data_IF_207160165537
#
_entry.id   IF_207160165537
#
_cell.length_a   1.000
_cell.length_b   1.000
_cell.length_c   1.000
_cell.angle_alpha   90.00
_cell.angle_beta   90.00
_cell.angle_gamma   90.00
#
_symmetry.space_group_name_H-M   'P 1'
#
loop_
_entity.id
_entity.type
_entity.pdbx_description
1 polymer ?
#
# COMPACT_ATOMS: atom_id res chain seq x y z
N UNK A 1 -20.22 -7.31 -7.25
CA UNK A 1 -19.74 -8.20 -8.11
C UNK A 1 -18.26 -7.82 -7.79
N UNK A 2 -18.31 -9.39 -8.44
CA UNK A 2 -16.37 -9.48 -8.76
C UNK A 2 -15.94 -9.00 -9.41
N UNK A 3 -14.80 -8.16 -9.28
CA UNK A 3 -13.64 -7.59 -10.47
C UNK A 3 -13.40 -8.66 -11.22
N UNK A 4 -13.29 -8.26 -12.85
CA UNK A 4 -13.27 -9.41 -13.60
C UNK A 4 -12.27 -9.92 -13.87
N UNK A 5 -11.53 -10.92 -13.68
CA UNK A 5 -10.14 -11.43 -13.90
C UNK A 5 -9.85 -11.23 -15.98
N UNK A 6 -10.68 -11.44 -16.20
CA UNK A 6 -10.29 -11.67 -17.85
C UNK A 6 -10.41 -10.32 -18.50
N UNK A 7 -11.19 -9.30 -17.49
CA UNK A 7 -10.80 -8.03 -18.06
C UNK A 7 -9.46 -7.55 -17.74
N UNK A 8 -9.08 -7.81 -16.43
CA UNK A 8 -7.77 -7.92 -15.60
C UNK A 8 -6.82 -8.11 -16.84
N UNK A 9 -6.28 -9.39 -17.02
CA UNK A 9 -5.37 -10.24 -17.78
C UNK A 9 -5.69 -9.88 -19.28
N UNK A 10 -6.98 -9.04 -19.90
CA UNK A 10 -6.88 -8.51 -21.24
C UNK A 10 -5.82 -6.85 -21.41
N UNK A 11 -6.15 -6.65 -20.03
CA UNK A 11 -5.46 -5.65 -19.82
C UNK A 11 -3.68 -5.10 -20.21
N UNK A 12 -3.32 -6.30 -19.12
CA UNK A 12 -1.87 -7.01 -19.02
C UNK A 12 -1.44 -7.74 -20.78
N UNK A 13 -2.44 -8.24 -20.67
CA UNK A 13 -2.28 -8.70 -22.61
C UNK A 13 -2.26 -7.66 -23.58
N UNK A 14 -3.05 -6.83 -23.69
CA UNK A 14 -2.65 -5.59 -24.42
C UNK A 14 -1.31 -5.29 -25.10
N UNK A 15 -1.33 -4.68 -26.10
CA UNK A 15 0.25 -4.44 -27.07
C UNK A 15 1.16 -3.73 -25.71
N UNK A 16 2.38 -4.37 -25.90
CA UNK A 16 3.39 -3.85 -24.74
C UNK A 16 3.45 -2.24 -24.89
N UNK A 17 3.16 -1.45 -25.86
CA UNK A 17 3.51 -0.11 -26.26
C UNK A 17 2.13 0.50 -26.02
N UNK A 18 0.87 -0.18 -25.39
CA UNK A 18 -0.38 0.68 -25.15
C UNK A 18 -0.21 1.73 -24.11
N UNK A 19 -1.42 2.41 -24.19
CA UNK A 19 -1.68 3.50 -23.03
C UNK A 19 -1.82 2.89 -21.82
N UNK A 20 -2.42 1.66 -21.72
CA UNK A 20 -2.74 0.93 -20.31
C UNK A 20 -1.64 -0.04 -19.52
N UNK A 21 -0.41 -0.25 -20.43
CA UNK A 21 0.67 -0.62 -20.04
C UNK A 21 1.63 0.45 -19.94
N UNK A 22 1.41 1.60 -19.87
CA UNK A 22 2.16 3.06 -19.42
C UNK A 22 1.76 3.66 -19.03
N UNK A 23 0.55 3.14 -17.91
CA UNK A 23 -0.67 3.77 -16.75
C UNK A 23 -1.08 3.18 -15.86
N UNK A 24 -1.70 3.92 -14.99
CA UNK A 24 -2.28 3.11 -13.82
C UNK A 24 -3.50 2.52 -14.44
N UNK A 25 -3.92 1.36 -13.95
CA UNK A 25 -4.71 0.82 -13.82
C UNK A 25 -6.14 1.10 -12.31
N UNK A 26 -7.03 1.21 -12.19
CA UNK A 26 -7.56 1.94 -11.04
C UNK A 26 -8.59 0.69 -10.85
N UNK A 27 -8.96 0.05 -9.62
CA UNK A 27 -10.33 -0.53 -9.53
C UNK A 27 -11.11 0.53 -8.50
N UNK A 28 -11.80 1.67 -8.30
CA UNK A 28 -12.34 2.39 -7.14
C UNK A 28 -12.97 2.14 -6.15
N UNK A 29 -13.71 0.61 -6.47
CA UNK A 29 -14.13 -0.04 -5.08
C UNK A 29 -13.41 -1.87 -5.53
N UNK A 30 -13.12 -2.32 -4.52
CA UNK A 30 -12.71 -3.43 -5.01
C UNK A 30 -14.10 -4.52 -4.52
N UNK A 31 -15.34 -4.01 -4.01
CA UNK A 31 -16.39 -4.70 -4.37
C UNK A 31 -17.52 -4.49 -4.95
N UNK A 32 -17.23 -3.40 -6.24
CA UNK A 32 -17.84 -3.45 -7.56
C UNK A 32 -17.42 -3.98 -8.34
N UNK A 33 -17.54 -3.84 -9.28
CA UNK A 33 -16.90 -4.96 -10.97
C UNK A 33 -16.49 -3.50 -11.58
N UNK A 34 -15.81 -2.57 -11.18
CA UNK A 34 -15.57 -1.55 -12.03
C UNK A 34 -13.84 -1.43 -12.19
N UNK A 35 -13.19 -1.70 -13.50
CA UNK A 35 -12.19 -1.33 -13.57
C UNK A 35 -11.60 -0.44 -14.88
N UNK A 36 -10.89 0.46 -14.49
CA UNK A 36 -10.24 1.22 -15.22
C UNK A 36 -9.15 1.21 -15.60
N UNK A 37 -8.46 1.80 -16.61
CA UNK A 37 -7.38 1.19 -17.22
C UNK A 37 -7.40 2.70 -17.68
N UNK A 38 -5.45 3.29 -17.91
CA UNK A 38 -5.34 4.57 -18.50
C UNK A 38 -5.35 5.78 -17.87
N UNK A 39 -5.27 5.51 -16.18
CA UNK A 39 -5.45 6.12 -15.09
C UNK A 39 -3.84 7.16 -14.94
N UNK A 40 -3.77 8.40 -15.23
CA UNK A 40 -2.73 9.51 -15.08
C UNK A 40 -2.89 9.72 -13.94
N UNK A 41 -1.70 10.06 -12.75
CA UNK A 41 -1.67 10.08 -11.14
C UNK A 41 -2.09 9.77 -10.30
N UNK A 42 -2.50 10.42 -9.08
CA UNK A 42 -3.40 10.11 -8.15
C UNK A 42 -4.56 9.60 -7.96
N UNK A 43 -5.29 10.24 -9.22
CA UNK A 43 -6.49 9.84 -9.40
C UNK A 43 -7.38 8.13 -9.35
N UNK A 44 -8.64 7.61 -9.02
CA UNK A 44 -9.04 6.50 -8.90
C UNK A 44 -9.50 5.75 -8.21
N UNK A 45 -9.13 6.61 -6.49
CA UNK A 45 -10.18 5.98 -5.38
C UNK A 45 -10.05 7.23 -4.17
N UNK A 46 -11.64 7.21 -4.34
CA UNK A 46 -12.61 7.78 -3.20
C UNK A 46 -12.50 7.23 -1.76
N UNK A 47 -11.35 6.61 -1.16
CA UNK A 47 -11.68 6.67 0.56
C UNK A 47 -11.29 7.41 0.81
N UNK A 48 -12.12 8.54 2.11
CA UNK A 48 -11.88 9.48 2.76
C UNK A 48 -11.11 9.88 3.82
N UNK A 49 -10.17 8.81 3.82
CA UNK A 49 -8.88 8.96 4.24
C UNK A 49 -7.57 9.10 3.31
N UNK A 50 -6.48 9.55 3.90
CA UNK A 50 -5.49 9.64 3.15
C UNK A 50 -4.16 8.12 3.96
N UNK A 51 -5.00 7.05 3.95
CA UNK A 51 -3.87 5.98 4.45
C UNK A 51 -3.63 5.51 3.55
N UNK A 52 -2.50 4.78 3.13
CA UNK A 52 -2.19 4.32 1.48
C UNK A 52 -1.15 3.31 2.26
N UNK A 53 -0.90 1.49 1.51
CA UNK A 53 -0.23 0.63 1.72
C UNK A 53 0.31 0.29 1.02
N UNK A 54 1.40 0.46 0.01
CA UNK A 54 1.92 0.18 -1.10
C UNK A 54 2.65 -1.46 -0.80
N UNK A 55 2.50 -1.43 -2.35
CA UNK A 55 3.11 -3.32 -1.91
C UNK A 55 4.56 -3.02 -3.46
N UNK A 56 5.37 -3.61 -2.67
CA UNK A 56 6.56 -3.76 -3.61
C UNK A 56 6.78 -5.33 -4.17
N UNK A 57 7.09 -5.33 -5.63
CA UNK A 57 6.70 -6.12 -6.74
C UNK A 57 7.50 -6.24 -7.14
N UNK A 58 8.36 -7.70 -7.57
CA UNK A 58 9.27 -7.84 -8.84
C UNK A 58 8.30 -7.53 -10.50
N UNK A 59 8.60 -6.19 -10.61
CA UNK A 59 8.30 -5.51 -11.92
C UNK A 59 8.08 -6.49 -13.03
N UNK A 60 9.02 -7.41 -13.38
CA UNK A 60 8.59 -8.98 -14.26
C UNK A 60 7.82 -9.87 -14.24
N UNK A 61 7.24 -9.62 -12.83
CA UNK A 61 5.93 -10.53 -12.39
C UNK A 61 4.65 -9.62 -11.86
N UNK A 62 4.11 -8.35 -12.35
CA UNK A 62 3.24 -7.31 -12.05
C UNK A 62 1.91 -7.98 -12.76
N UNK A 63 2.40 -8.60 -13.68
CA UNK A 63 0.86 -9.15 -14.56
C UNK A 63 -0.07 -10.06 -13.10
N UNK A 64 1.19 -11.41 -12.72
CA UNK A 64 0.78 -12.18 -12.35
C UNK A 64 0.49 -12.03 -11.10
N UNK A 65 0.90 -11.12 -10.38
CA UNK A 65 1.03 -10.62 -9.11
C UNK A 65 -0.78 -9.61 -9.13
N UNK A 66 -0.98 -9.05 -10.32
CA UNK A 66 -2.28 -8.35 -10.21
C UNK A 66 -3.19 -9.17 -10.25
N UNK A 67 -3.12 -10.17 -10.94
CA UNK A 67 -4.37 -11.40 -10.78
C UNK A 67 -4.66 -12.10 -9.41
N UNK A 68 -3.38 -12.38 -9.08
CA UNK A 68 -3.39 -12.84 -7.70
C UNK A 68 -3.83 -12.03 -6.61
N UNK A 69 -3.49 -10.84 -6.76
CA UNK A 69 -3.97 -9.83 -5.39
C UNK A 69 -5.50 -9.08 -5.84
N UNK A 70 -6.23 -9.49 -6.96
CA UNK A 70 -7.56 -9.10 -7.36
C UNK A 70 -8.14 -10.37 -6.84
N UNK A 71 -8.02 -12.24 -7.13
CA UNK A 71 -8.67 -12.63 -7.01
C UNK A 71 -8.66 -12.49 -5.05
N UNK A 72 -7.49 -12.53 -4.54
CA UNK A 72 -8.10 -12.36 -2.97
C UNK A 72 -8.71 -11.32 -3.11
N UNK A 73 -8.96 -10.14 -3.62
CA UNK A 73 -9.89 -8.94 -3.21
C UNK A 73 -11.37 -9.76 -3.52
N UNK A 74 -11.73 -10.58 -4.43
CA UNK A 74 -12.93 -11.24 -4.55
C UNK A 74 -13.65 -11.77 -3.47
N UNK A 75 -12.65 -11.98 -2.14
CA UNK A 75 -12.75 -12.98 -0.98
C UNK A 75 -13.81 -12.52 -0.35
N UNK A 76 -15.01 -12.84 0.03
CA UNK A 76 -15.86 -12.12 0.87
C UNK A 76 -15.19 -11.54 2.25
N UNK A 77 -14.04 -12.10 2.73
CA UNK A 77 -12.93 -12.23 3.75
C UNK A 77 -12.06 -10.70 3.27
N UNK A 78 -11.51 -10.37 2.43
CA UNK A 78 -11.25 -8.94 2.15
C UNK A 78 -11.71 -7.77 2.20
N UNK A 79 -11.17 -7.21 3.05
CA UNK A 79 -11.31 -5.32 3.46
C UNK A 79 -11.85 -4.60 1.78
N UNK A 80 -12.82 -3.84 2.27
CA UNK A 80 -13.23 -2.96 1.18
C UNK A 80 -11.89 -1.92 0.83
N UNK A 81 -11.47 -2.07 -0.13
CA UNK A 81 -10.29 -1.43 -0.61
C UNK A 81 -10.44 -0.17 -1.86
N UNK A 82 -10.25 0.90 -2.45
CA UNK A 82 -9.52 0.93 -3.98
C UNK A 82 -8.16 0.57 -3.57
N UNK A 83 -7.85 0.11 -4.93
CA UNK A 83 -6.86 -0.21 -5.54
C UNK A 83 -6.04 0.00 -7.01
N UNK A 84 -4.90 0.63 -6.67
CA UNK A 84 -4.17 1.03 -7.96
C UNK A 84 -3.01 0.19 -8.38
N UNK A 85 -2.94 -0.57 -9.12
CA UNK A 85 -1.97 -1.11 -10.01
C UNK A 85 -1.27 -0.85 -10.90
N UNK A 86 0.28 -0.94 -11.26
CA UNK A 86 1.14 -0.29 -12.81
C UNK A 86 0.37 -1.57 -13.36
N UNK A 87 0.29 -0.32 -14.33
CA UNK A 87 0.77 -1.17 -15.95
C UNK A 87 1.86 -1.93 -16.32
N UNK A 88 1.94 -2.35 -17.38
CA UNK A 88 3.42 -3.66 -17.60
C UNK A 88 4.47 -2.61 -17.56
N UNK A 89 4.44 -1.41 -18.63
CA UNK A 89 5.78 -0.91 -18.49
C UNK A 89 5.77 0.08 -17.54
N UNK A 90 4.85 0.22 -16.93
CA UNK A 90 5.05 1.75 -15.61
C UNK A 90 5.43 0.63 -14.45
N UNK A 91 5.80 -0.48 -14.36
CA UNK A 91 6.26 -1.71 -12.99
C UNK A 91 7.65 -1.01 -13.43
N UNK A 92 8.04 -1.04 -14.05
CA UNK A 92 9.51 -0.78 -14.34
C UNK A 92 10.55 0.41 -14.03
N UNK A 93 9.41 1.21 -14.82
CA UNK A 93 10.03 2.68 -14.65
C UNK A 93 9.11 3.77 -14.03
N UNK A 94 8.32 2.93 -13.62
CA UNK A 94 7.52 4.23 -12.30
C UNK A 94 7.92 3.99 -10.93
N UNK A 95 7.38 4.35 -10.33
CA UNK A 95 7.51 4.54 -8.84
C UNK A 95 7.95 3.24 -8.41
N UNK A 96 9.50 3.32 -7.84
CA UNK A 96 10.73 2.23 -7.22
C UNK A 96 10.05 1.44 -6.24
N UNK A 97 9.86 0.23 -5.83
CA UNK A 97 8.92 -0.71 -4.60
C UNK A 97 7.51 0.13 -4.54
N UNK A 98 6.63 0.29 -5.19
CA UNK A 98 5.25 1.05 -5.21
C UNK A 98 4.50 0.31 -6.39
N UNK A 99 4.53 -0.77 -6.71
CA UNK A 99 3.53 -1.13 -7.97
C UNK A 99 1.98 -1.24 -7.92
N UNK A 100 1.71 -1.42 -6.22
CA UNK A 100 0.65 -1.76 -6.02
C UNK A 100 0.13 -0.73 -4.81
N UNK A 101 -1.27 0.42 -5.06
CA UNK A 101 -1.43 0.91 -3.68
C UNK A 101 -2.97 0.21 -3.53
N UNK A 102 -2.86 0.13 -1.91
CA UNK A 102 -4.07 -0.07 -1.68
C UNK A 102 -4.60 1.11 -0.75
N UNK A 103 -5.68 1.32 -0.66
CA UNK A 103 -6.52 2.51 -0.50
C UNK A 103 -7.57 1.83 0.56
N UNK A 104 -7.65 2.01 2.16
CA UNK A 104 -8.91 1.16 2.64
C UNK A 104 -9.84 2.36 2.43
N UNK A 105 -11.08 2.01 2.57
CA UNK A 105 -12.30 2.76 3.47
C UNK A 105 -12.19 3.26 4.82
N UNK A 106 -12.97 3.98 5.68
CA UNK A 106 -12.68 4.39 6.63
C UNK A 106 -13.31 3.23 7.58
N UNK A 107 -14.22 3.16 7.64
CA UNK A 107 -14.62 1.70 8.12
C UNK A 107 -13.87 0.49 7.99
N UNK A 108 -12.89 0.51 7.15
CA UNK A 108 -12.49 -1.08 7.17
C UNK A 108 -11.05 -0.16 8.55
N UNK A 109 -10.64 0.45 8.61
CA UNK A 109 -9.47 0.85 9.09
C UNK A 109 -9.73 0.59 10.73
N UNK A 110 -11.10 0.07 10.74
CA UNK A 110 -11.61 0.12 12.35
C UNK A 110 -11.74 -1.18 12.88
N UNK A 111 -11.36 -1.77 11.76
CA UNK A 111 -10.76 -3.23 12.10
C UNK A 111 -9.32 -3.80 11.53
N UNK A 112 -8.35 -3.43 12.03
CA UNK A 112 -6.92 -3.49 11.83
C UNK A 112 -6.54 -5.17 12.03
N UNK A 113 -6.92 -6.20 12.78
CA UNK A 113 -6.59 -7.80 12.30
C UNK A 113 -7.32 -8.09 11.23
N UNK A 114 -8.39 -7.53 10.75
CA UNK A 114 -8.71 -7.70 8.80
C UNK A 114 -7.66 -7.24 7.79
N UNK A 115 -7.44 -5.81 7.99
CA UNK A 115 -6.23 -5.62 7.41
C UNK A 115 -5.02 -6.23 7.50
N UNK A 116 -4.78 -6.66 8.41
CA UNK A 116 -3.47 -7.41 8.92
C UNK A 116 -3.34 -8.85 8.67
N UNK A 117 -4.43 -9.46 8.66
CA UNK A 117 -4.84 -10.66 8.02
C UNK A 117 -4.69 -10.73 6.51
N UNK A 118 -5.72 -9.43 5.95
CA UNK A 118 -5.46 -10.08 4.66
C UNK A 118 -3.92 -9.68 4.03
N UNK A 119 -3.56 -8.67 4.09
CA UNK A 119 -2.11 -8.08 4.05
C UNK A 119 -1.01 -9.51 3.96
N UNK A 120 -1.59 -10.35 5.24
CA UNK A 120 -0.76 -11.60 5.31
C UNK A 120 -1.12 -12.94 4.20
N UNK A 121 -2.02 -12.86 3.97
CA UNK A 121 -2.28 -13.84 2.68
C UNK A 121 -2.16 -13.30 1.38
N UNK A 122 -1.98 -12.06 1.78
CA UNK A 122 -1.58 -11.47 -0.24
C UNK A 122 -0.08 -11.84 -0.40
N UNK A 123 0.60 -11.53 1.11
CA UNK A 123 2.10 -11.91 1.58
C UNK A 123 2.35 -13.26 0.96
N UNK A 124 1.76 -14.27 1.92
CA UNK A 124 1.82 -15.41 1.41
C UNK A 124 1.41 -16.06 0.14
N UNK A 125 0.71 -15.67 -0.35
CA UNK A 125 0.08 -15.97 -1.83
C UNK A 125 1.30 -16.00 -2.67
N UNK A 126 1.82 -14.23 -3.15
CA UNK A 126 3.15 -13.68 -3.65
C UNK A 126 4.08 -14.73 -3.49
N UNK A 127 4.78 -14.71 -1.97
CA UNK A 127 5.72 -15.81 -2.24
C UNK A 127 5.49 -16.68 -2.33
N UNK A 128 4.19 -17.65 -2.24
CA UNK A 128 3.93 -18.97 -3.10
C UNK A 128 3.99 -19.31 -4.56
N UNK A 129 3.91 -17.94 -4.92
CA UNK A 129 4.19 -18.21 -6.67
C UNK A 129 5.49 -17.43 -7.09
N UNK A 130 6.55 -17.51 -5.93
CA UNK A 130 8.23 -16.95 -6.78
C UNK A 130 7.75 -15.50 -6.46
N UNK A 131 7.17 -14.83 -6.04
CA UNK A 131 6.81 -13.32 -6.54
C UNK A 131 8.15 -12.34 -5.57
N UNK A 132 8.66 -11.95 -6.16
CA UNK A 132 10.24 -11.22 -5.53
C UNK A 132 9.61 -9.91 -5.26
N UNK A 133 10.44 -9.19 -4.83
CA UNK A 133 9.97 -7.68 -4.33
C UNK A 133 11.29 -6.60 -5.30
N UNK A 134 10.67 -5.74 -5.95
CA UNK A 134 11.24 -5.16 -6.74
C UNK A 134 13.04 -4.30 -5.74
N UNK A 135 14.10 -4.53 -6.09
CA UNK A 135 15.11 -4.19 -5.13
C UNK A 135 15.72 -3.02 -4.89
N UNK A 136 14.94 -1.97 -5.73
CA UNK A 136 14.86 -0.71 -5.91
C UNK A 136 14.39 0.03 -4.34
N UNK A 137 14.99 0.97 -3.80
CA UNK A 137 14.83 1.69 -2.53
C UNK A 137 13.69 2.40 -2.48
N UNK A 138 12.64 1.93 -1.90
CA UNK A 138 10.98 2.47 -1.67
C UNK A 138 11.01 4.11 -1.71
N UNK A 139 11.92 4.96 -1.41
CA UNK A 139 11.80 6.36 -1.91
C UNK A 139 13.10 6.35 -2.72
N UNK A 140 13.58 6.33 -4.00
CA UNK A 140 14.42 6.30 -4.71
C UNK A 140 14.09 7.21 -6.16
N UNK A 141 12.99 7.65 -6.14
CA UNK A 141 12.53 8.45 -6.99
C UNK A 141 12.74 9.88 -6.46
N UNK A 142 13.76 10.58 -7.80
CA UNK A 142 14.64 11.94 -7.40
C UNK A 142 13.70 13.07 -7.42
N UNK A 143 12.44 13.01 -7.98
CA UNK A 143 11.48 13.79 -7.92
C UNK A 143 10.40 13.72 -7.51
N UNK A 144 9.99 12.43 -6.65
CA UNK A 144 9.04 12.52 -5.76
C UNK A 144 9.16 12.19 -4.55
N UNK A 145 10.58 11.92 -3.94
CA UNK A 145 11.18 12.03 -2.49
C UNK A 145 11.22 13.27 -1.66
N UNK A 146 11.24 14.53 -2.24
CA UNK A 146 11.86 15.83 -1.84
C UNK A 146 9.78 16.27 -0.68
N UNK A 147 8.58 15.27 -1.44
CA UNK A 147 7.56 15.74 -0.80
C UNK A 147 6.69 14.52 0.17
N UNK A 148 7.19 13.57 -0.40
CA UNK A 148 6.22 12.01 -0.22
C UNK A 148 7.01 11.15 0.42
N UNK A 149 7.26 10.84 1.51
CA UNK A 149 7.91 9.65 2.39
C UNK A 149 6.98 8.21 2.50
N UNK A 150 7.07 7.18 2.06
CA UNK A 150 6.71 6.04 2.65
C UNK A 150 7.81 5.67 3.45
N UNK A 151 7.06 4.53 4.68
CA UNK A 151 7.84 3.69 5.78
C UNK A 151 8.05 2.35 5.34
N UNK A 152 8.53 1.48 5.53
CA UNK A 152 8.17 0.28 5.76
C UNK A 152 7.97 -0.67 6.70
N UNK A 153 6.89 -0.97 6.15
CA UNK A 153 6.65 -1.67 7.45
C UNK A 153 7.48 -3.22 7.99
N UNK A 154 7.71 -3.30 8.97
CA UNK A 154 8.65 -4.82 9.54
C UNK A 154 7.70 -5.54 9.46
N UNK A 155 8.47 -7.40 9.63
CA UNK A 155 8.04 -8.41 10.64
C UNK A 155 8.25 -8.46 12.03
N UNK A 156 7.71 -9.46 12.21
CA UNK A 156 7.78 -9.94 13.59
C UNK A 156 9.57 -9.64 14.24
N UNK A 157 10.21 -9.91 13.27
CA UNK A 157 11.64 -10.54 13.35
C UNK A 157 12.17 -8.38 13.32
N UNK A 158 11.23 -7.72 12.80
CA UNK A 158 11.93 -6.58 12.68
C UNK A 158 12.56 -6.20 11.29
N UNK A 159 12.35 -7.35 10.46
CA UNK A 159 13.01 -7.35 9.23
C UNK A 159 11.76 -6.43 8.29
N UNK A 160 12.38 -5.60 7.04
CA UNK A 160 11.54 -5.22 6.16
C UNK A 160 10.41 -6.32 5.25
N UNK A 161 9.33 -5.96 5.60
CA UNK A 161 8.33 -6.40 4.13
C UNK A 161 8.01 -5.89 3.00
N UNK A 162 6.99 -6.57 2.28
CA UNK A 162 7.34 -5.90 0.53
C UNK A 162 6.07 -4.76 1.02
N UNK A 163 5.80 -3.99 2.11
CA UNK A 163 4.40 -3.60 2.12
C UNK A 163 5.01 -2.21 2.63
N UNK A 164 4.64 -0.97 2.89
CA UNK A 164 5.39 0.04 2.84
C UNK A 164 3.71 0.80 3.14
N UNK A 165 4.09 1.96 3.89
CA UNK A 165 2.92 2.84 4.02
C UNK A 165 3.32 4.42 4.15
N UNK A 166 1.97 5.48 3.63
CA UNK A 166 1.91 6.74 3.58
C UNK A 166 0.78 7.41 4.17
N UNK A 167 0.64 8.38 4.73
CA UNK A 167 -0.44 8.80 4.90
C UNK A 167 -0.59 10.18 3.76
N UNK A 168 -1.36 10.30 3.03
CA UNK A 168 -1.44 10.98 1.42
C UNK A 168 -1.92 12.77 2.47
N UNK A 169 -2.48 12.56 3.71
CA UNK A 169 -2.54 13.92 3.98
C UNK A 169 -0.94 14.32 4.83
N UNK A 170 -0.46 13.31 4.90
CA UNK A 170 0.81 14.29 5.45
C UNK A 170 1.87 14.37 4.76
N UNK A 171 2.86 15.90 5.00
CA UNK A 171 3.83 16.25 3.91
C UNK A 171 5.39 15.61 4.64
N UNK A 172 6.43 15.30 4.46
CA UNK A 172 6.94 15.01 5.01
C UNK A 172 8.26 15.49 4.86
N UNK A 173 8.63 16.80 5.14
CA UNK A 173 10.04 17.76 5.41
C UNK A 173 11.11 17.72 6.11
N UNK A 174 12.73 17.44 5.31
CA UNK A 174 13.87 17.47 5.76
C UNK A 174 13.29 18.80 7.13
N UNK A 175 14.39 17.89 8.47
CA UNK A 175 14.23 18.62 9.47
C UNK A 175 14.23 20.55 9.45
N UNK A 176 15.50 20.67 8.67
CA UNK A 176 16.27 22.03 8.43
C UNK A 176 15.02 23.12 7.97
N UNK A 177 14.03 22.23 6.82
CA UNK A 177 12.84 23.07 5.78
C UNK A 177 11.81 22.70 6.92
N UNK A 178 11.65 21.97 7.38
CA UNK A 178 10.59 21.94 8.43
C UNK A 178 10.88 23.13 9.06
N UNK A 179 11.47 23.58 9.63
CA UNK A 179 12.20 24.71 11.18
C UNK A 179 11.74 26.19 9.84
N UNK A 180 12.41 25.92 8.88
CA UNK A 180 12.54 27.00 8.13
C UNK A 180 11.43 27.62 7.25
N UNK A 181 10.06 26.48 7.24
CA UNK A 181 8.67 27.05 6.73
C UNK A 181 7.95 27.46 8.21
N UNK A 182 8.39 27.54 9.57
CA UNK A 182 7.60 27.66 10.26
C UNK A 182 6.92 26.22 11.04
N UNK A 183 7.26 25.30 10.86
CA UNK A 183 7.30 24.31 11.70
C UNK A 183 7.61 24.14 12.82
N UNK A 184 6.59 23.86 13.87
CA UNK A 184 7.02 23.62 15.55
C UNK A 184 6.26 22.18 16.12
N UNK A 185 7.24 21.73 17.01
CA UNK A 185 7.39 20.25 17.19
C UNK A 185 7.59 19.17 16.40
N UNK A 186 6.98 18.51 16.30
CA UNK A 186 7.31 17.17 15.47
C UNK A 186 6.20 17.28 13.87
N UNK A 187 4.92 17.93 14.28
CA UNK A 187 3.72 18.20 13.18
C UNK A 187 3.07 19.33 13.40
N UNK A 188 3.22 19.94 11.75
CA UNK A 188 2.13 21.49 11.86
C UNK A 188 1.14 20.90 10.81
N UNK A 189 0.33 21.70 10.98
CA UNK A 189 -1.29 21.65 10.19
C UNK A 189 -0.86 23.07 8.83
N UNK A 190 -1.06 22.76 7.80
CA UNK A 190 -0.99 23.62 6.80
C UNK A 190 -2.17 23.99 6.11
N UNK A 191 -3.39 24.15 6.09
CA UNK A 191 -4.47 24.22 5.36
C UNK A 191 -4.96 22.72 5.79
N UNK A 192 -5.43 21.91 4.29
CA UNK A 192 -5.96 20.55 4.81
C UNK A 192 -4.62 19.64 4.66
N UNK A 193 -3.10 19.76 4.88
CA UNK A 193 -2.06 18.86 4.94
C UNK A 193 -1.44 19.11 6.19
N UNK A 194 -0.57 18.40 6.63
CA UNK A 194 -0.11 17.89 7.96
C UNK A 194 1.35 17.68 7.48
N UNK A 195 1.65 18.83 7.76
CA UNK A 195 3.13 19.24 7.84
C UNK A 195 4.31 17.79 8.49
N UNK A 196 5.32 16.94 8.67
CA UNK A 196 5.74 15.85 9.38
C UNK A 196 7.39 16.01 9.27
N UNK A 197 7.78 16.39 10.32
CA UNK A 197 9.24 16.29 10.84
C UNK A 197 10.19 15.30 10.62
N UNK A 198 11.28 14.86 9.38
CA UNK A 198 11.52 13.77 8.81
C UNK A 198 12.27 12.64 9.66
N UNK A 199 13.06 13.42 11.17
CA UNK A 199 13.33 12.50 12.30
C UNK A 199 12.61 12.19 12.97
N UNK A 200 11.06 12.94 13.46
CA UNK A 200 9.69 12.30 13.76
C UNK A 200 9.07 11.37 12.96
N UNK A 201 9.17 11.32 11.71
CA UNK A 201 8.52 10.42 10.97
C UNK A 201 8.99 9.01 10.76
N UNK A 202 10.53 9.44 11.04
CA UNK A 202 11.55 8.14 10.42
C UNK A 202 11.81 7.11 12.14
N UNK A 203 11.37 8.61 13.38
CA UNK A 203 11.52 7.73 14.81
C UNK A 203 10.19 6.93 15.23
N UNK A 204 8.89 7.07 14.65
CA UNK A 204 7.85 6.74 14.80
C UNK A 204 7.86 5.09 14.66
N UNK A 205 7.90 4.86 16.04
CA UNK A 205 8.02 3.26 15.85
C UNK A 205 6.78 2.73 15.44
N UNK A 206 7.38 1.86 14.50
CA UNK A 206 6.48 0.38 14.14
C UNK A 206 5.98 -0.50 15.25
N UNK A 207 4.86 1.03 15.72
CA UNK A 207 4.10 0.27 17.37
C UNK A 207 2.73 0.34 17.29
N UNK A 208 2.31 0.80 16.31
CA UNK A 208 0.31 1.31 16.66
C UNK A 208 -0.29 -0.01 15.71
N UNK A 209 0.47 -0.35 14.28
CA UNK A 209 -0.17 -0.71 13.38
C UNK A 209 0.40 -2.27 14.11
N UNK A 210 1.58 -2.78 14.41
CA UNK A 210 2.02 -4.16 14.53
C UNK A 210 1.45 -4.46 15.77
N UNK A 211 1.98 -3.46 16.79
CA UNK A 211 2.00 -3.83 18.38
C UNK A 211 0.35 -4.01 18.32
N UNK A 212 -0.24 -3.56 17.78
CA UNK A 212 -1.80 -3.63 17.72
C UNK A 212 -2.48 -5.46 17.31
N UNK A 213 -1.31 -5.34 16.28
CA UNK A 213 -2.04 -6.53 15.71
C UNK A 213 -1.08 -8.01 16.25
N UNK A 214 -0.16 -7.72 17.52
CA UNK A 214 0.98 -8.60 17.99
C UNK A 214 0.33 -8.74 19.54
N UNK A 215 -0.32 -7.92 19.84
CA UNK A 215 -1.24 -7.93 21.35
C UNK A 215 -2.00 -8.45 21.46
N UNK A 216 -2.95 -8.37 20.06
CA UNK A 216 -4.24 -9.72 19.96
C UNK A 216 -4.47 -10.95 19.62
N UNK A 217 -2.70 -11.01 18.98
CA UNK A 217 -2.34 -12.64 19.02
C UNK A 217 -2.12 -13.42 20.17
N UNK A 218 -1.37 -12.26 20.77
CA UNK A 218 -0.32 -13.20 22.41
C UNK A 218 -1.88 -12.76 23.25
N UNK A 219 -2.89 -12.07 23.03
CA UNK A 219 -4.26 -12.16 24.32
C UNK A 219 -5.25 -13.44 24.27
N UNK A 220 -5.18 -13.53 22.55
CA UNK A 220 -5.39 -15.06 22.65
C UNK A 220 -4.99 -16.34 22.58
N UNK A 221 -3.58 -16.73 23.33
CA UNK A 221 -3.00 -17.58 24.06
C UNK A 221 -2.84 -17.82 24.82
N UNK A 222 -3.49 -17.01 25.84
CA UNK A 222 -3.54 -17.02 27.31
C UNK A 222 -5.07 -17.27 28.42
N UNK A 223 -5.94 -17.95 26.91
CA UNK A 223 -7.33 -18.31 27.54
C UNK A 223 -7.38 -19.61 27.33
N UNK A 224 -6.37 -20.22 26.53
CA UNK A 224 -6.27 -21.52 26.89
C UNK A 224 -5.75 -22.31 27.84
N UNK A 225 -4.86 -21.66 28.36
CA UNK A 225 -3.97 -22.71 29.98
C UNK A 225 -4.17 -21.88 31.33
N UNK A 226 -5.97 -22.03 31.41
CA UNK A 226 -6.03 -21.27 32.62
C UNK A 226 -7.75 -22.64 32.85
N UNK A 227 -7.72 -23.35 32.11
CA UNK A 227 -8.84 -24.28 32.78
C UNK A 227 -8.56 -26.24 32.41
N UNK A 228 -7.31 -26.34 32.90
CA UNK A 228 -6.97 -27.69 33.54
C UNK A 228 -6.12 -27.56 34.62
#
# INVERSE_FOLDING_TARGET
MPISLETLDKIYHSDFDSHESKSWIAIPDSKGDELIAGVTGSSGGNPGNGWKIHISIDPEKIAEAAHLIVQELNSERAPRVSIKLAGKQLAHTGQPSKQVAFIFYEEELKNKLKIAAFLNRIEFLLRSHNIGVDPRPINSDEEDIQTKYDAVLLNTEGKPTRFNYRNEWCIVMEDELYYEVGGRGDTAVQGQQIWVKQSYYLGLPDKNIILAIVLLILSRKSNWILQY
#
